data_IF_320290311847
#
_entry.id   IF_320290311847
#
_cell.length_a   1.000
_cell.length_b   1.000
_cell.length_c   1.000
_cell.angle_alpha   90.00
_cell.angle_beta   90.00
_cell.angle_gamma   90.00
#
_symmetry.space_group_name_H-M   'P 1'
#
loop_
_entity.id
_entity.type
_entity.pdbx_description
1 polymer ?
#
# COMPACT_ATOMS: atom_id res chain seq x y z
N UNK A 1 0.26 -9.51 -8.25
CA UNK A 1 1.71 -10.26 -8.79
C UNK A 1 1.35 -10.49 -9.59
N UNK A 2 2.05 -10.29 -11.27
CA UNK A 2 2.11 -10.71 -12.45
C UNK A 2 1.79 -12.50 -12.62
N UNK A 3 1.48 -13.55 -13.34
CA UNK A 3 2.18 -14.58 -13.43
C UNK A 3 3.85 -14.58 -13.80
N UNK A 4 4.12 -13.88 -14.47
CA UNK A 4 5.95 -14.31 -14.55
C UNK A 4 6.52 -14.12 -13.35
N UNK A 5 6.19 -13.30 -12.67
CA UNK A 5 6.63 -13.11 -10.76
C UNK A 5 6.14 -14.24 -10.45
N UNK A 6 5.32 -14.77 -10.23
CA UNK A 6 4.59 -15.82 -9.32
C UNK A 6 5.39 -16.85 -9.80
N UNK A 7 5.39 -17.02 -11.19
CA UNK A 7 6.29 -18.26 -11.58
C UNK A 7 7.60 -18.28 -11.17
N UNK A 8 8.24 -17.26 -11.50
CA UNK A 8 9.52 -17.07 -10.52
C UNK A 8 9.41 -17.45 -9.48
N UNK A 9 8.48 -17.01 -8.53
CA UNK A 9 8.64 -17.28 -7.24
C UNK A 9 8.46 -19.08 -6.69
N UNK A 10 7.76 -19.78 -7.80
CA UNK A 10 7.49 -21.03 -7.29
C UNK A 10 8.51 -22.11 -7.79
N UNK A 11 9.20 -21.35 -8.53
CA UNK A 11 10.63 -22.24 -8.75
C UNK A 11 11.63 -22.18 -8.13
N UNK A 12 11.99 -21.27 -6.81
CA UNK A 12 12.92 -21.05 -5.90
C UNK A 12 12.80 -21.78 -4.75
N UNK A 13 13.26 -21.63 -4.45
CA UNK A 13 13.55 -22.79 -2.92
C UNK A 13 13.20 -21.92 -1.97
N UNK A 14 13.16 -22.26 -0.68
CA UNK A 14 12.46 -21.58 0.37
C UNK A 14 13.54 -20.44 0.91
N UNK A 15 14.50 -20.59 1.10
CA UNK A 15 15.34 -19.36 1.48
C UNK A 15 15.39 -18.33 0.27
N UNK A 16 15.20 -18.59 -0.98
CA UNK A 16 15.45 -17.89 -2.34
C UNK A 16 14.41 -17.23 -2.54
N UNK A 17 13.14 -17.78 -2.22
CA UNK A 17 12.16 -17.23 -1.71
C UNK A 17 11.81 -16.13 -0.78
N UNK A 18 12.06 -16.97 0.13
CA UNK A 18 12.43 -15.56 1.14
C UNK A 18 13.32 -14.10 0.80
N UNK A 19 14.59 -14.48 0.42
CA UNK A 19 14.89 -13.07 0.28
C UNK A 19 14.30 -12.42 -0.66
N UNK A 20 13.67 -13.08 -1.86
CA UNK A 20 13.12 -12.67 -3.18
C UNK A 20 11.69 -11.55 -2.42
N UNK A 21 11.56 -12.02 -1.49
CA UNK A 21 10.17 -11.08 -0.85
C UNK A 21 10.19 -10.35 0.18
N UNK A 22 11.69 -10.44 0.65
CA UNK A 22 12.23 -9.37 1.63
C UNK A 22 13.19 -8.63 1.68
N UNK A 23 14.00 -9.06 0.77
CA UNK A 23 15.23 -8.38 0.27
C UNK A 23 15.73 -8.49 -0.64
N UNK A 24 14.96 -8.18 -1.83
CA UNK A 24 15.75 -8.55 -3.57
C UNK A 24 16.07 -7.27 -3.95
N UNK A 25 17.62 -7.60 -4.08
CA UNK A 25 18.50 -6.57 -4.30
C UNK A 25 18.76 -6.21 -5.80
N UNK A 26 18.77 -5.02 -6.16
CA UNK A 26 18.50 -4.44 -7.97
C UNK A 26 19.74 -3.56 -7.85
N UNK A 27 20.17 -3.35 -8.65
CA UNK A 27 21.29 -2.47 -9.44
C UNK A 27 20.22 -1.48 -9.72
N UNK A 28 20.37 -0.61 -9.59
CA UNK A 28 20.43 0.67 -10.22
C UNK A 28 21.33 1.43 -10.98
N UNK A 29 21.33 1.12 -12.42
CA UNK A 29 22.61 2.06 -13.23
C UNK A 29 21.63 3.53 -14.18
N UNK A 30 20.75 3.55 -13.78
CA UNK A 30 20.04 4.60 -14.43
C UNK A 30 18.66 4.80 -14.18
N UNK A 31 18.19 5.66 -14.87
CA UNK A 31 16.45 6.05 -15.05
C UNK A 31 15.96 5.38 -16.58
N UNK A 32 14.60 4.77 -16.17
CA UNK A 32 13.79 4.82 -17.25
C UNK A 32 13.76 5.70 -18.15
N UNK A 33 13.51 5.74 -19.56
CA UNK A 33 12.80 6.52 -20.32
C UNK A 33 11.68 6.46 -20.64
N UNK A 34 11.21 5.25 -19.70
CA UNK A 34 9.68 5.00 -19.71
C UNK A 34 9.16 6.21 -18.69
N UNK A 35 8.27 6.81 -19.09
CA UNK A 35 7.30 7.85 -18.05
C UNK A 35 6.65 6.78 -17.49
N UNK A 36 6.61 6.00 -16.69
CA UNK A 36 5.68 4.82 -16.08
C UNK A 36 5.28 5.85 -14.74
N UNK A 37 5.34 6.79 -14.85
CA UNK A 37 4.64 7.74 -13.87
C UNK A 37 3.63 7.73 -13.13
N UNK A 38 2.64 6.93 -13.56
CA UNK A 38 1.23 6.81 -13.36
C UNK A 38 0.95 6.04 -12.04
N UNK A 39 -0.12 5.98 -11.56
CA UNK A 39 -0.98 5.69 -10.47
C UNK A 39 -0.95 3.85 -10.65
N UNK A 40 -0.59 3.23 -9.96
CA UNK A 40 -0.63 1.84 -9.81
C UNK A 40 -2.17 1.36 -9.45
N UNK A 41 -3.26 1.11 -10.17
CA UNK A 41 -4.37 0.50 -9.69
C UNK A 41 -4.22 -0.82 -9.12
N UNK A 42 -5.49 -1.10 -8.01
CA UNK A 42 -5.23 -1.90 -7.07
C UNK A 42 -4.87 -2.03 -5.81
N UNK A 43 -4.99 -2.60 -4.59
CA UNK A 43 -5.35 -2.36 -3.53
C UNK A 43 -5.68 -2.87 -2.48
N UNK A 44 -5.71 -2.68 -0.92
CA UNK A 44 -6.95 -2.85 -0.01
C UNK A 44 -8.01 -1.99 -0.20
N UNK A 45 -9.14 -3.16 -0.70
CA UNK A 45 -11.11 -2.97 -1.26
C UNK A 45 -11.39 -1.59 0.05
N UNK A 46 -11.66 -0.85 -0.75
CA UNK A 46 -12.87 0.72 0.19
C UNK A 46 -13.57 -0.50 0.68
N UNK A 47 -14.29 -1.34 0.47
CA UNK A 47 -15.12 -1.55 1.32
C UNK A 47 -14.85 -2.51 2.94
N UNK A 48 -13.45 -3.07 2.44
CA UNK A 48 -13.01 -3.47 4.06
C UNK A 48 -12.62 -2.52 4.94
N UNK A 49 -12.55 -1.13 4.16
CA UNK A 49 -12.27 0.04 5.54
C UNK A 49 -13.08 1.02 5.76
N UNK A 50 -13.16 1.09 7.10
CA UNK A 50 -13.97 2.28 7.58
C UNK A 50 -12.90 3.29 7.65
N UNK A 51 -13.69 3.83 6.78
CA UNK A 51 -13.47 5.92 6.21
C UNK A 51 -13.48 6.73 7.45
N UNK A 52 -14.03 6.37 8.37
CA UNK A 52 -14.45 7.36 9.57
C UNK A 52 -12.66 6.91 10.46
N UNK A 53 -12.15 6.49 10.66
CA UNK A 53 -10.89 6.21 11.18
C UNK A 53 -9.92 5.73 10.34
N UNK A 54 -9.74 4.71 8.98
CA UNK A 54 -9.05 4.39 8.47
C UNK A 54 -8.42 3.02 8.79
N UNK A 55 -9.10 2.64 9.42
CA UNK A 55 -8.85 1.39 10.03
C UNK A 55 -9.74 0.22 9.51
N UNK A 56 -9.40 -1.04 9.60
CA UNK A 56 -9.82 -2.67 8.90
C UNK A 56 -11.09 -2.49 9.35
N UNK A 57 -12.19 -3.20 8.83
CA UNK A 57 -13.26 -3.66 9.07
C UNK A 57 -12.93 -5.03 10.02
N UNK A 58 -13.37 -5.08 11.65
CA UNK A 58 -12.81 -5.85 12.28
C UNK A 58 -11.63 -6.05 12.55
N UNK A 59 -10.74 -5.08 12.63
CA UNK A 59 -9.26 -4.99 13.31
C UNK A 59 -9.11 -3.57 13.75
N UNK A 60 -10.04 -2.35 14.81
CA UNK A 60 -10.02 -1.58 15.03
C UNK A 60 -8.35 -1.02 15.29
N UNK A 61 -7.28 -1.55 15.32
CA UNK A 61 -5.89 -1.47 15.29
C UNK A 61 -4.82 -1.38 14.70
N UNK A 62 -5.73 -1.87 13.15
CA UNK A 62 -4.98 -2.00 11.98
C UNK A 62 -5.52 -0.99 11.28
N UNK A 63 -4.71 0.18 10.78
CA UNK A 63 -4.28 1.09 10.22
C UNK A 63 -4.40 1.48 8.96
N UNK A 64 -4.83 1.82 7.80
CA UNK A 64 -4.69 1.93 6.49
C UNK A 64 -4.53 3.03 5.88
N UNK A 65 -3.51 3.85 4.83
CA UNK A 65 -3.56 5.38 4.50
C UNK A 65 -2.64 4.98 3.51
N UNK A 66 -3.03 6.16 2.36
CA UNK A 66 -2.68 6.87 1.25
C UNK A 66 -2.96 5.54 0.19
N UNK A 67 -1.90 5.16 -0.58
CA UNK A 67 -1.67 4.52 -1.70
C UNK A 67 -1.86 3.47 -1.87
N UNK A 68 -1.81 2.59 -0.37
CA UNK A 68 -2.30 1.02 -0.44
C UNK A 68 -3.72 0.95 -0.10
N UNK A 69 -4.77 1.99 -0.31
CA UNK A 69 -5.85 1.54 -0.43
C UNK A 69 -6.21 1.60 -1.98
N UNK A 70 -7.08 1.14 -2.40
CA UNK A 70 -7.75 0.88 -3.51
C UNK A 70 -8.62 1.97 -4.12
N UNK A 71 -8.09 3.46 -4.25
CA UNK A 71 -8.39 4.51 -4.95
C UNK A 71 -7.75 5.16 -6.28
N UNK A 72 -7.99 5.43 -7.02
CA UNK A 72 -7.55 5.46 -8.08
C UNK A 72 -8.61 6.15 -9.08
N UNK A 73 -8.53 7.57 -8.43
CA UNK A 73 -8.58 8.74 -9.41
C UNK A 73 -8.04 8.91 -11.10
N UNK A 74 -8.85 9.87 -11.44
CA UNK A 74 -8.88 10.01 -12.71
C UNK A 74 -7.63 10.82 -12.99
N UNK A 75 -6.99 11.63 -12.41
CA UNK A 75 -5.89 12.87 -12.27
C UNK A 75 -4.89 12.38 -11.01
N UNK A 76 -3.46 12.62 -11.04
CA UNK A 76 -2.35 12.18 -10.19
C UNK A 76 -2.95 13.26 -8.99
N UNK A 77 -3.43 14.62 -9.24
CA UNK A 77 -3.89 15.41 -8.13
C UNK A 77 -5.05 14.69 -7.43
N UNK A 78 -5.84 14.29 -7.77
CA UNK A 78 -6.98 13.39 -6.89
C UNK A 78 -6.36 12.72 -5.85
N UNK A 79 -5.03 11.56 -6.84
CA UNK A 79 -4.62 10.35 -6.18
C UNK A 79 -3.97 10.57 -4.77
N UNK A 80 -3.22 11.94 -5.09
CA UNK A 80 -2.38 12.66 -4.00
C UNK A 80 -3.45 13.46 -2.52
N UNK A 81 -4.38 14.25 -3.43
CA UNK A 81 -5.14 14.30 -1.87
C UNK A 81 -6.06 13.35 -1.48
N UNK A 82 -6.49 12.07 -2.10
CA UNK A 82 -6.85 11.25 -1.12
C UNK A 82 -5.69 10.48 -0.35
N UNK A 83 -4.67 10.59 -0.75
CA UNK A 83 -3.63 10.03 0.21
C UNK A 83 -3.38 10.69 1.41
N UNK A 84 -3.17 12.43 1.21
CA UNK A 84 -3.23 13.22 2.25
C UNK A 84 -4.74 13.32 2.94
N UNK A 85 -5.80 13.07 2.82
CA UNK A 85 -6.78 13.11 3.75
C UNK A 85 -7.04 11.71 4.45
N UNK A 86 -6.83 10.81 3.73
CA UNK A 86 -6.59 9.49 4.40
C UNK A 86 -5.75 8.82 5.61
N UNK A 87 -4.36 10.17 4.75
CA UNK A 87 -3.15 10.08 6.84
C UNK A 87 -3.65 10.56 7.32
N UNK A 88 -4.07 12.07 7.26
CA UNK A 88 -4.75 12.77 8.34
C UNK A 88 -5.65 12.23 9.00
N UNK A 89 -6.80 11.39 8.95
CA UNK A 89 -7.70 10.73 9.54
C UNK A 89 -7.23 9.49 10.11
N UNK A 90 -5.87 8.80 9.59
CA UNK A 90 -5.81 7.87 10.34
C UNK A 90 -4.40 8.68 11.46
N UNK A 91 -4.65 9.16 10.89
CA UNK A 91 -2.79 9.93 12.38
C UNK A 91 -3.94 10.59 13.50
N UNK A 92 -5.00 11.26 13.22
CA UNK A 92 -6.10 11.65 14.01
C UNK A 92 -6.39 10.49 15.05
N UNK A 93 -6.54 9.49 14.19
CA UNK A 93 -7.49 7.80 15.01
C UNK A 93 -6.40 7.70 15.60
N UNK A 94 -4.94 7.83 15.29
CA UNK A 94 -4.53 6.48 16.13
C UNK A 94 -3.93 7.16 16.79
N UNK A 95 -4.34 8.53 17.42
CA UNK A 95 -3.63 9.34 17.79
C UNK A 95 -5.10 9.46 19.51
N UNK A 96 -6.41 9.40 18.89
CA UNK A 96 -7.29 9.07 19.42
C UNK A 96 -7.33 7.52 20.50
N UNK A 97 -7.42 6.48 19.45
CA UNK A 97 -7.02 5.45 20.20
C UNK A 97 -5.88 5.43 21.17
N UNK A 98 -4.41 5.93 20.95
CA UNK A 98 -3.73 6.02 21.83
C UNK A 98 -4.15 6.85 23.25
N UNK A 99 -4.87 7.87 23.22
CA UNK A 99 -5.23 8.63 24.32
C UNK A 99 -6.12 7.81 25.16
N UNK A 100 -7.18 6.73 24.47
CA UNK A 100 -7.98 6.07 25.09
C UNK A 100 -7.48 5.13 26.21
N UNK A 101 -6.50 4.48 25.31
CA UNK A 101 -5.52 3.09 26.21
C UNK A 101 -4.77 3.67 27.19
N UNK A 102 -4.56 4.73 27.19
CA UNK A 102 -3.50 5.56 28.04
C UNK A 102 -3.94 6.12 29.16
#
# INVERSE_FOLDING_TARGET
>A
VSEKLWASFSKADGAALKAALSADEMRAVGKSAHKGEFATCGGLECGCADFKTCSLKGRPTLFFAGECLDIDGITGGFNLHAAWATAKICADSIKNFAESEG
#
